data_IF_732757347673
#
_entry.id   IF_732757347673
#
_cell.length_a   1.000
_cell.length_b   1.000
_cell.length_c   1.000
_cell.angle_alpha   90.00
_cell.angle_beta   90.00
_cell.angle_gamma   90.00
#
_symmetry.space_group_name_H-M   'P 1'
#
loop_
_entity.id
_entity.type
_entity.pdbx_description
1 polymer ?
#
# COMPACT_ATOMS: atom_id res chain seq x y z
N UNK A 1 12.63 -4.87 22.54
CA UNK A 1 14.46 -4.12 22.90
C UNK A 1 14.38 -3.20 22.09
N UNK A 2 14.28 -1.62 22.31
CA UNK A 2 14.27 -0.42 22.49
C UNK A 2 15.51 0.21 21.27
N UNK A 3 16.97 -0.69 21.62
CA UNK A 3 17.95 -0.30 21.17
C UNK A 3 18.39 -1.11 20.04
N UNK A 4 17.45 -2.09 19.22
CA UNK A 4 17.72 -2.51 18.03
C UNK A 4 16.17 -2.67 17.15
N UNK A 5 16.66 -2.30 16.15
CA UNK A 5 15.63 -2.05 14.88
C UNK A 5 15.45 -3.16 14.69
N UNK A 6 13.94 -3.61 14.33
CA UNK A 6 13.73 -5.20 13.60
C UNK A 6 14.21 -4.83 12.14
N UNK A 7 14.72 -5.91 11.66
CA UNK A 7 15.46 -5.97 10.46
C UNK A 7 14.35 -7.17 9.52
N UNK A 8 13.40 -7.25 8.35
CA UNK A 8 12.99 -5.60 7.94
C UNK A 8 12.19 -5.25 9.09
N UNK A 9 11.80 -4.01 8.96
CA UNK A 9 10.49 -3.04 9.59
C UNK A 9 9.65 -2.95 8.64
N UNK A 10 8.72 -3.92 8.59
CA UNK A 10 7.09 -3.88 7.87
C UNK A 10 6.40 -3.08 8.76
N UNK A 11 5.13 -2.37 7.97
CA UNK A 11 4.03 -1.44 7.95
C UNK A 11 3.13 -3.03 8.48
N UNK A 12 1.79 -2.72 9.01
CA UNK A 12 1.43 -3.65 9.27
C UNK A 12 0.09 -3.89 7.74
N UNK A 13 -0.01 -4.83 7.40
CA UNK A 13 -0.34 -5.45 5.98
C UNK A 13 -1.40 -4.32 4.92
N UNK A 14 -2.10 -3.60 6.13
CA UNK A 14 -3.10 -2.25 5.29
C UNK A 14 -2.22 -0.97 4.92
N UNK A 15 -0.93 -0.84 5.21
CA UNK A 15 -0.10 0.07 5.18
C UNK A 15 1.13 -0.29 4.43
N UNK A 16 0.89 -1.80 4.16
CA UNK A 16 2.35 -2.26 3.81
C UNK A 16 2.79 -2.13 2.01
N UNK A 17 1.42 -1.91 1.15
CA UNK A 17 1.30 -1.61 -0.24
C UNK A 17 1.85 0.23 -0.07
N UNK A 18 1.26 1.09 0.55
CA UNK A 18 1.80 2.57 0.88
C UNK A 18 3.33 2.33 1.18
N UNK A 19 3.90 1.78 1.92
CA UNK A 19 5.14 1.20 2.83
C UNK A 19 5.91 1.16 1.28
N UNK A 20 5.55 0.03 0.73
CA UNK A 20 6.09 -0.42 -0.59
C UNK A 20 6.31 0.78 -1.79
N UNK A 21 5.02 1.42 -2.15
CA UNK A 21 5.36 2.85 -2.86
C UNK A 21 6.27 3.57 -2.51
N UNK A 22 6.17 4.29 -1.02
CA UNK A 22 7.12 5.33 -0.20
C UNK A 22 8.89 4.66 -0.37
N UNK A 23 9.07 3.18 -0.42
CA UNK A 23 9.74 3.08 -1.18
C UNK A 23 11.34 3.33 -2.03
N UNK A 24 10.15 3.98 -3.14
CA UNK A 24 10.67 4.54 -4.62
C UNK A 24 10.96 6.26 -4.36
N UNK A 25 10.29 6.96 -3.27
CA UNK A 25 10.29 7.97 -3.47
C UNK A 25 11.04 8.56 -1.89
N UNK A 26 11.28 9.63 -1.99
CA UNK A 26 12.32 9.91 -0.82
C UNK A 26 10.70 10.09 0.33
N UNK A 27 10.95 10.22 1.10
CA UNK A 27 9.85 9.77 2.62
C UNK A 27 9.00 10.85 3.29
N UNK A 28 9.23 12.09 2.99
CA UNK A 28 9.30 13.09 3.40
C UNK A 28 8.07 13.60 2.25
N UNK A 29 8.68 13.40 1.09
CA UNK A 29 7.79 14.03 -0.12
C UNK A 29 6.66 13.13 -0.29
N UNK A 30 6.86 11.70 -0.19
CA UNK A 30 6.03 10.93 -0.69
C UNK A 30 5.19 10.23 0.50
N UNK A 31 5.72 10.20 2.34
CA UNK A 31 5.23 9.97 2.91
C UNK A 31 4.41 11.04 3.86
N UNK A 32 4.74 12.52 3.77
CA UNK A 32 4.04 13.89 4.48
C UNK A 32 3.05 14.51 3.28
N UNK A 33 3.84 14.91 2.45
CA UNK A 33 3.51 15.80 1.38
C UNK A 33 2.64 15.64 1.14
N UNK A 34 2.60 14.11 -0.25
CA UNK A 34 1.66 13.67 -0.76
C UNK A 34 -0.25 13.80 0.04
N UNK A 35 0.29 12.92 1.01
CA UNK A 35 -0.92 12.73 1.91
C UNK A 35 -1.64 13.70 2.24
N UNK A 36 -0.87 14.41 2.97
CA UNK A 36 -1.74 15.52 3.57
C UNK A 36 -1.83 16.65 2.46
N UNK A 37 -1.21 17.02 1.52
CA UNK A 37 -1.44 18.33 0.77
C UNK A 37 -2.61 17.68 -0.60
N UNK A 38 -1.71 16.65 -1.11
CA UNK A 38 -2.20 16.26 -2.28
C UNK A 38 -3.75 15.55 -1.80
N UNK A 39 -3.41 14.53 -1.27
CA UNK A 39 -4.55 13.76 0.00
C UNK A 39 -5.50 14.16 0.01
N UNK A 40 -5.69 14.90 0.95
CA UNK A 40 -6.65 15.85 1.65
C UNK A 40 -7.03 17.04 0.27
N UNK A 41 -6.75 17.59 -0.25
CA UNK A 41 -7.03 18.15 -1.37
C UNK A 41 -8.25 17.59 -2.12
N UNK A 42 -7.30 16.68 -2.78
CA UNK A 42 -8.29 15.73 -3.86
C UNK A 42 -9.37 15.26 -2.94
N UNK A 43 -9.18 14.66 -2.08
CA UNK A 43 -10.40 14.19 -0.78
C UNK A 43 -11.80 15.02 -0.94
N UNK A 44 -11.26 16.86 -0.73
CA UNK A 44 -12.25 17.16 -0.25
C UNK A 44 -12.39 18.04 -1.55
N UNK A 45 -12.18 17.99 -2.62
CA UNK A 45 -12.29 18.64 -3.65
C UNK A 45 -13.23 17.10 -4.88
N UNK A 46 -13.26 15.94 -4.05
CA UNK A 46 -13.68 14.88 -4.84
C UNK A 46 -15.16 15.06 -5.21
N UNK A 47 -16.28 15.82 -4.76
CA UNK A 47 -17.48 15.49 -5.54
C UNK A 47 -17.51 17.27 -6.12
N UNK A 48 -16.73 17.81 -5.87
CA UNK A 48 -16.45 18.61 -7.39
C UNK A 48 -16.38 18.38 -8.69
N UNK A 49 -15.65 17.51 -8.61
CA UNK A 49 -14.57 16.85 -9.48
C UNK A 49 -15.45 16.24 -10.30
N UNK A 50 -16.52 15.05 -9.60
CA UNK A 50 -17.58 13.94 -10.19
C UNK A 50 -18.58 14.50 -9.83
N UNK A 51 -18.88 15.46 -11.06
CA UNK A 51 -20.44 15.89 -10.76
C UNK A 51 -21.83 14.60 -11.65
N UNK A 52 -21.23 13.45 -11.82
CA UNK A 52 -21.72 13.04 -12.62
C UNK A 52 -23.86 12.68 -11.60
N UNK A 53 -24.55 12.87 -12.22
CA UNK A 53 -26.16 13.03 -11.04
C UNK A 53 -26.03 11.65 -11.44
N UNK A 54 -25.77 10.85 -12.17
CA UNK A 54 -26.21 9.27 -12.15
C UNK A 54 -25.36 8.27 -11.18
N UNK A 55 -25.83 7.56 -10.68
CA UNK A 55 -25.51 6.90 -9.56
C UNK A 55 -25.41 5.59 -9.97
N UNK A 56 -26.59 4.79 -11.16
CA UNK A 56 -25.97 3.63 -11.64
C UNK A 56 -24.75 3.24 -11.89
N UNK A 57 -24.32 1.83 -12.06
CA UNK A 57 -22.94 1.19 -12.48
C UNK A 57 -22.57 0.89 -13.63
N UNK A 58 -24.10 0.77 -14.43
CA UNK A 58 -23.52 0.57 -15.69
C UNK A 58 -23.62 1.76 -16.72
N UNK A 59 -23.60 3.00 -15.63
CA UNK A 59 -23.24 4.50 -16.32
C UNK A 59 -22.22 5.17 -15.91
N UNK A 60 -21.44 4.72 -14.67
CA UNK A 60 -20.00 5.03 -14.50
C UNK A 60 -18.76 4.12 -14.95
N UNK A 61 -18.93 3.69 -15.66
CA UNK A 61 -18.10 2.97 -16.27
C UNK A 61 -16.45 3.30 -16.06
N UNK A 62 -16.20 4.13 -16.70
CA UNK A 62 -15.01 5.07 -16.70
C UNK A 62 -14.57 5.06 -15.20
N UNK A 63 -15.49 5.77 -14.21
CA UNK A 63 -14.81 5.99 -12.91
C UNK A 63 -14.70 4.39 -12.15
N UNK A 64 -15.36 3.85 -12.11
CA UNK A 64 -15.32 1.94 -11.61
C UNK A 64 -14.43 1.60 -12.25
N UNK A 65 -13.81 1.71 -13.65
CA UNK A 65 -12.33 1.20 -14.47
C UNK A 65 -11.38 1.89 -13.40
N UNK A 66 -11.32 3.45 -13.09
CA UNK A 66 -10.18 3.70 -12.70
C UNK A 66 -9.86 3.16 -11.13
N UNK A 67 -11.08 2.91 -10.66
CA UNK A 67 -11.45 2.79 -9.14
C UNK A 67 -10.43 1.40 -8.83
N UNK A 68 -11.10 0.57 -10.19
CA UNK A 68 -10.68 -1.05 -9.77
C UNK A 68 -9.25 -1.33 -10.47
N UNK A 69 -8.60 -0.30 -11.48
CA UNK A 69 -7.07 -0.24 -11.35
C UNK A 69 -6.03 0.04 -10.10
N UNK A 70 -6.68 1.38 -9.54
CA UNK A 70 -6.66 1.70 -8.42
C UNK A 70 -6.31 0.54 -6.98
N UNK A 71 -7.20 -0.35 -6.74
CA UNK A 71 -7.52 -1.61 -6.02
C UNK A 71 -6.87 -2.88 -6.71
N UNK A 72 -6.46 -2.91 -7.37
CA UNK A 72 -5.51 -3.67 -8.09
C UNK A 72 -3.86 -3.26 -8.30
N UNK A 73 -3.81 -2.12 -8.11
CA UNK A 73 -2.64 -1.79 -8.27
C UNK A 73 -1.80 -1.44 -6.74
N UNK A 74 -2.81 -0.79 -5.68
CA UNK A 74 -3.06 -1.37 -4.15
C UNK A 74 -2.20 -2.46 -3.75
N UNK A 75 -3.34 -4.08 -4.17
CA UNK A 75 -3.15 -5.27 -4.29
C UNK A 75 -1.82 -5.74 -3.99
N UNK A 76 -1.40 -5.61 -5.43
CA UNK A 76 -0.16 -5.95 -5.85
C UNK A 76 0.83 -5.20 -5.05
N UNK A 77 1.21 -3.87 -4.74
CA UNK A 77 2.11 -3.18 -4.19
C UNK A 77 1.93 -4.28 -2.42
N UNK A 78 0.82 -4.58 -2.42
CA UNK A 78 0.70 -5.15 -0.73
C UNK A 78 1.33 -6.39 -0.45
N UNK A 79 0.57 -7.17 -1.55
CA UNK A 79 1.55 -8.33 -2.41
C UNK A 79 3.40 -8.23 -2.40
N UNK A 80 3.58 -7.67 -3.14
CA UNK A 80 4.89 -7.07 -3.16
C UNK A 80 5.69 -6.50 -1.80
N UNK A 81 5.14 -5.67 -0.98
CA UNK A 81 5.62 -5.68 0.35
C UNK A 81 5.49 -7.06 1.47
N UNK A 82 4.28 -7.91 1.39
CA UNK A 82 4.46 -8.86 2.39
C UNK A 82 5.34 -9.98 1.91
N UNK A 83 5.49 -10.25 0.23
CA UNK A 83 5.93 -11.80 -0.17
C UNK A 83 7.53 -11.37 -0.41
N UNK A 84 8.13 -10.32 -0.74
CA UNK A 84 9.19 -10.38 -1.84
C UNK A 84 9.62 -9.16 -1.12
N UNK A 85 9.86 -8.70 -0.37
CA UNK A 85 10.59 -7.70 0.58
C UNK A 85 11.09 -8.41 2.03
N UNK A 86 12.55 -8.29 1.98
CA UNK A 86 13.23 -9.08 2.82
C UNK A 86 14.43 -8.16 3.99
N UNK A 87 15.36 -8.61 4.50
CA UNK A 87 16.12 -7.78 5.17
C UNK A 87 16.91 -6.67 4.12
N UNK A 88 16.70 -5.10 5.38
CA UNK A 88 17.49 -4.38 4.09
C UNK A 88 16.43 -3.85 3.61
N UNK A 89 14.88 -4.04 3.06
CA UNK A 89 13.58 -3.68 1.83
C UNK A 89 14.38 -4.40 0.33
N UNK A 90 15.25 -5.55 0.58
CA UNK A 90 16.03 -5.96 -0.54
C UNK A 90 14.72 -6.56 -1.13
N UNK A 91 14.86 -7.04 -2.36
CA UNK A 91 14.34 -8.34 -3.00
C UNK A 91 14.56 -9.60 -2.56
N UNK A 92 13.37 -10.02 -2.48
CA UNK A 92 14.18 -11.84 -2.03
C UNK A 92 12.81 -13.00 -2.73
N UNK A 93 13.17 -13.88 -2.74
CA UNK A 93 12.15 -14.40 -3.37
C UNK A 93 11.58 -15.58 -2.40
N UNK A 94 10.20 -15.80 -1.92
CA UNK A 94 10.08 -16.16 -0.70
C UNK A 94 10.06 -18.28 -0.73
N UNK A 95 10.30 -18.62 -2.25
CA UNK A 95 10.32 -20.05 -2.47
C UNK A 95 11.99 -20.39 -1.78
N UNK A 96 13.31 -19.49 -1.82
CA UNK A 96 13.96 -19.61 -1.48
C UNK A 96 14.72 -19.10 -0.38
N UNK A 97 14.49 -18.04 -0.41
CA UNK A 97 14.95 -17.49 0.91
C UNK A 97 13.40 -17.59 2.39
N UNK A 98 12.62 -17.85 2.14
CA UNK A 98 11.03 -17.27 3.03
C UNK A 98 10.87 -16.78 3.25
N UNK A 99 9.64 -15.96 3.82
CA UNK A 99 8.68 -14.85 4.43
C UNK A 99 9.08 -14.29 5.32
N UNK A 100 9.22 -13.02 5.11
CA UNK A 100 10.07 -11.77 6.11
C UNK A 100 8.90 -11.35 6.65
N UNK A 101 7.55 -12.06 6.81
CA UNK A 101 6.47 -10.81 7.14
C UNK A 101 5.84 -11.36 8.40
N UNK A 102 6.34 -10.99 9.54
CA UNK A 102 5.84 -11.82 11.17
C UNK A 102 4.58 -11.70 11.04
N UNK A 103 3.55 -10.61 10.95
CA UNK A 103 2.26 -10.84 10.93
C UNK A 103 1.72 -11.79 10.28
N UNK A 104 2.39 -12.27 9.01
CA UNK A 104 1.89 -13.77 8.60
C UNK A 104 2.31 -14.76 9.30
N UNK A 105 3.31 -14.71 9.57
CA UNK A 105 3.93 -16.06 10.43
C UNK A 105 2.96 -16.46 11.40
N UNK A 106 2.90 -15.16 12.11
CA UNK A 106 1.89 -15.10 13.53
C UNK A 106 0.55 -16.09 13.00
N UNK A 107 0.10 -15.52 11.95
CA UNK A 107 -0.99 -16.62 11.63
C UNK A 107 -1.26 -17.86 11.26
N UNK A 108 0.29 -18.42 10.66
CA UNK A 108 0.18 -19.50 10.15
C UNK A 108 0.65 -20.27 11.53
N UNK A 109 1.53 -20.16 12.86
CA UNK A 109 1.49 -20.72 13.75
C UNK A 109 0.67 -20.66 15.13
N UNK A 110 -0.42 -19.91 14.82
CA UNK A 110 -1.34 -19.44 16.17
C UNK A 110 -1.10 -19.12 17.28
N UNK A 111 -0.01 -18.30 17.54
CA UNK A 111 0.89 -17.89 18.41
C UNK A 111 0.04 -16.38 19.15
#
# INVERSE_FOLDING_TARGET
NPNVTPNPAKAPWYFLGLQELLSYWDPQIAGVMIPLVLGVVVWMAFPYIDRNPETHPSKRKFAIMFYTFFLAGAGVLTIIGVLFRGPGWNWTYPWIDGIWFDDLLDWIHFE
#
